data_IF_487537852483
#
_entry.id   IF_487537852483
#
_cell.length_a   1.000
_cell.length_b   1.000
_cell.length_c   1.000
_cell.angle_alpha   90.00
_cell.angle_beta   90.00
_cell.angle_gamma   90.00
#
_symmetry.space_group_name_H-M   'P 1'
#
loop_
_entity.id
_entity.type
_entity.pdbx_description
1 polymer ?
#
# COMPACT_ATOMS: atom_id res chain seq x y z
N UNK A 1 -10.08 -5.47 -14.51
CA UNK A 1 -10.96 -4.92 -13.49
C UNK A 1 -10.47 -5.72 -12.11
N UNK A 2 -9.87 -5.66 -11.31
CA UNK A 2 -9.75 -5.74 -10.01
C UNK A 2 -11.07 -5.50 -9.29
N UNK A 3 -11.50 -6.69 -9.11
CA UNK A 3 -13.17 -6.52 -8.22
C UNK A 3 -12.82 -6.94 -6.87
N UNK A 4 -12.54 -5.28 -6.28
CA UNK A 4 -12.47 -4.99 -4.89
C UNK A 4 -12.54 -3.50 -4.82
N UNK A 5 -11.70 -2.96 -5.75
CA UNK A 5 -11.37 -1.49 -5.89
C UNK A 5 -12.48 -0.52 -6.14
N UNK A 6 -13.84 -0.75 -6.50
CA UNK A 6 -15.00 -0.15 -6.86
C UNK A 6 -15.60 0.18 -5.85
N UNK A 7 -15.68 -0.23 -4.46
CA UNK A 7 -16.51 -0.15 -3.10
C UNK A 7 -16.06 0.53 -2.17
N UNK A 8 -16.09 1.79 -2.68
CA UNK A 8 -16.25 3.01 -1.79
C UNK A 8 -15.41 2.73 -0.40
N UNK A 9 -14.29 3.47 -0.67
CA UNK A 9 -13.24 3.94 0.14
C UNK A 9 -14.09 5.18 1.27
N UNK A 10 -13.98 4.08 2.45
CA UNK A 10 -14.23 5.19 3.77
C UNK A 10 -12.95 5.22 4.73
N UNK A 11 -12.60 6.02 4.10
CA UNK A 11 -11.35 6.73 5.03
C UNK A 11 -11.67 7.13 6.56
N UNK A 12 -11.50 6.32 7.44
CA UNK A 12 -12.79 6.64 8.60
C UNK A 12 -10.97 7.78 9.18
N UNK A 13 -11.72 8.90 9.00
CA UNK A 13 -10.41 9.90 10.26
C UNK A 13 -10.67 10.41 11.62
N UNK A 14 -9.29 8.78 12.11
CA UNK A 14 -9.20 9.01 13.59
C UNK A 14 -8.57 9.60 14.19
N UNK A 15 -8.87 10.89 14.98
CA UNK A 15 -8.66 11.46 15.51
C UNK A 15 -7.24 11.26 16.71
N UNK A 16 -6.75 11.83 17.32
CA UNK A 16 -5.35 11.49 17.92
C UNK A 16 -5.75 10.75 19.04
N UNK A 17 -5.11 9.70 19.56
CA UNK A 17 -5.17 8.67 20.74
C UNK A 17 -3.58 8.38 20.87
N UNK A 18 -3.27 8.98 21.75
CA UNK A 18 -1.10 8.91 22.36
C UNK A 18 -1.26 7.02 22.70
N UNK A 19 -0.65 6.42 21.82
CA UNK A 19 -0.32 5.32 22.44
C UNK A 19 1.08 4.97 22.40
N UNK A 20 1.73 5.35 23.31
CA UNK A 20 3.59 5.10 23.38
C UNK A 20 3.80 3.69 22.45
N UNK A 21 4.16 4.37 21.09
CA UNK A 21 4.85 3.14 20.34
C UNK A 21 6.52 3.02 20.80
N UNK A 22 7.21 1.29 21.45
CA UNK A 22 8.13 1.33 22.25
C UNK A 22 9.37 1.85 20.54
N UNK A 23 10.71 2.30 20.95
CA UNK A 23 11.58 2.64 20.29
C UNK A 23 12.04 1.47 19.29
N UNK A 24 11.50 0.94 18.45
CA UNK A 24 11.84 0.39 17.12
C UNK A 24 11.64 0.78 16.04
N UNK A 25 13.38 1.17 15.58
CA UNK A 25 13.52 1.87 14.59
C UNK A 25 12.70 3.13 14.56
N UNK A 26 14.13 4.49 15.14
CA UNK A 26 13.93 5.77 14.93
C UNK A 26 13.52 6.16 13.47
N UNK A 27 12.46 6.53 13.07
CA UNK A 27 12.50 6.82 11.55
C UNK A 27 13.39 7.81 11.08
N UNK A 28 14.19 7.60 10.44
CA UNK A 28 15.61 8.30 9.43
C UNK A 28 14.92 10.01 9.84
N UNK A 29 15.45 10.67 10.48
CA UNK A 29 15.47 11.84 10.37
C UNK A 29 15.65 13.10 8.94
N UNK A 30 15.60 12.14 7.81
CA UNK A 30 15.30 12.31 6.29
C UNK A 30 14.23 12.05 5.58
N UNK A 31 13.28 11.17 6.36
CA UNK A 31 12.04 11.19 6.09
C UNK A 31 11.09 12.09 5.60
N UNK A 32 10.93 12.09 4.62
CA UNK A 32 9.86 13.18 3.32
C UNK A 32 8.70 12.26 4.04
N UNK A 33 7.79 13.22 5.32
CA UNK A 33 6.87 13.06 5.80
C UNK A 33 5.71 13.27 5.16
N UNK A 34 5.76 14.16 4.25
CA UNK A 34 5.03 14.87 3.33
C UNK A 34 4.98 14.12 1.64
N UNK A 35 5.94 12.81 1.25
CA UNK A 35 5.46 12.21 0.58
C UNK A 35 4.01 11.10 0.69
N UNK A 36 3.29 11.47 -0.61
CA UNK A 36 1.88 10.55 -0.75
C UNK A 36 2.01 9.68 -2.00
N UNK A 37 1.41 8.41 -1.81
CA UNK A 37 1.21 7.54 -2.05
C UNK A 37 -0.19 7.61 -3.36
N UNK A 38 0.13 7.64 -4.51
CA UNK A 38 -1.29 7.35 -5.52
C UNK A 38 -1.49 5.94 -5.88
N UNK A 39 -2.75 5.28 -6.13
CA UNK A 39 -2.96 4.91 -6.71
C UNK A 39 -3.67 5.07 -8.06
N UNK A 40 -2.86 4.60 -9.27
CA UNK A 40 -3.93 4.56 -10.73
C UNK A 40 -5.41 3.10 -10.45
N UNK A 41 -6.29 4.08 -10.87
CA UNK A 41 -7.64 3.78 -11.11
C UNK A 41 -8.16 4.00 -12.42
N UNK A 42 -9.08 3.37 -13.44
CA UNK A 42 -10.28 3.57 -13.93
C UNK A 42 -10.86 5.14 -13.60
N UNK A 43 -11.06 5.65 -12.26
CA UNK A 43 -11.72 6.91 -11.79
C UNK A 43 -10.72 7.70 -11.27
N UNK A 44 -9.52 7.46 -12.10
CA UNK A 44 -7.91 8.32 -11.52
C UNK A 44 -7.58 8.27 -10.19
N UNK A 45 -6.82 8.85 -9.78
CA UNK A 45 -5.93 8.75 -8.61
C UNK A 45 -6.49 8.73 -7.50
N UNK A 46 -6.29 7.69 -6.60
CA UNK A 46 -6.59 7.47 -5.08
C UNK A 46 -5.59 7.56 -4.25
N UNK A 47 -5.63 9.35 -3.63
CA UNK A 47 -4.68 8.94 -2.41
C UNK A 47 -5.03 8.33 -1.12
N UNK A 48 -4.16 6.95 -1.32
CA UNK A 48 -3.47 6.55 -0.23
C UNK A 48 -2.79 6.75 1.52
N UNK A 49 -2.29 7.87 1.30
CA UNK A 49 -1.86 8.62 2.39
C UNK A 49 -0.27 8.74 2.28
N UNK A 50 -0.20 9.09 3.41
CA UNK A 50 1.95 9.34 3.63
C UNK A 50 2.67 7.70 3.33
N UNK A 51 3.14 7.37 2.47
CA UNK A 51 4.43 6.55 3.27
C UNK A 51 5.32 6.68 3.81
N UNK A 52 4.69 5.84 4.56
CA UNK A 52 6.26 6.25 5.86
C UNK A 52 7.56 4.96 6.56
N UNK A 53 6.83 3.62 4.72
CA UNK A 53 7.90 2.86 5.17
C UNK A 53 8.76 2.90 4.16
N UNK A 54 10.02 2.57 4.40
CA UNK A 54 11.42 2.77 3.81
C UNK A 54 11.66 1.43 3.65
N UNK A 55 11.35 0.87 2.38
CA UNK A 55 11.72 -0.27 2.50
C UNK A 55 13.25 -1.18 1.88
N UNK A 56 13.69 -0.22 1.48
CA UNK A 56 14.77 -0.09 0.77
C UNK A 56 16.22 0.64 1.41
N UNK A 57 15.97 1.21 1.95
CA UNK A 57 16.51 2.37 3.06
C UNK A 57 17.17 3.69 2.32
N UNK A 58 16.82 4.18 1.49
CA UNK A 58 17.06 5.65 0.76
C UNK A 58 16.74 6.24 1.42
N UNK A 59 15.57 6.87 2.85
CA UNK A 59 15.56 7.39 3.57
C UNK A 59 14.09 8.23 3.23
N UNK A 60 13.30 7.66 1.75
CA UNK A 60 12.29 8.18 1.50
C UNK A 60 11.14 6.80 1.56
N UNK A 61 9.68 6.97 2.22
CA UNK A 61 8.90 6.52 2.83
C UNK A 61 8.43 5.71 0.91
N UNK A 62 8.54 4.29 0.58
CA UNK A 62 8.11 3.89 -0.54
C UNK A 62 6.84 2.77 -0.72
N UNK A 63 6.24 2.80 0.50
CA UNK A 63 5.12 1.91 0.73
C UNK A 63 4.32 2.09 2.18
N UNK A 64 2.58 1.71 1.89
CA UNK A 64 1.97 1.95 2.16
C UNK A 64 1.02 0.68 2.68
N UNK A 65 0.66 0.15 3.98
CA UNK A 65 -0.08 -1.38 4.45
C UNK A 65 -1.49 -0.43 4.28
N UNK A 66 -2.40 -1.13 3.67
CA UNK A 66 -3.74 -0.23 3.98
C UNK A 66 -4.38 -2.21 4.40
N UNK A 67 -5.21 -1.93 5.70
CA UNK A 67 -6.07 -2.81 6.48
C UNK A 67 -7.40 -3.00 6.10
N UNK A 68 -8.00 -3.55 5.49
CA UNK A 68 -9.15 -4.07 4.26
C UNK A 68 -9.89 -5.24 5.66
N UNK A 69 -11.17 -5.06 5.93
CA UNK A 69 -12.20 -6.21 6.29
C UNK A 69 -11.76 -7.25 6.54
N UNK A 70 -11.58 -7.73 5.06
CA UNK A 70 -11.54 -9.05 4.75
C UNK A 70 -9.99 -9.48 4.10
N UNK A 71 -8.68 -8.69 4.58
CA UNK A 71 -7.68 -8.92 4.22
C UNK A 71 -6.41 -7.66 4.45
N UNK A 72 -5.63 -7.81 4.02
CA UNK A 72 -4.41 -6.95 4.27
C UNK A 72 -3.89 -6.67 2.07
N UNK A 73 -3.42 -5.32 2.07
CA UNK A 73 -2.84 -4.86 0.90
C UNK A 73 -1.69 -3.84 1.19
N UNK A 74 -0.80 -4.73 0.70
CA UNK A 74 0.88 -3.64 0.29
C UNK A 74 0.85 -3.21 -0.53
N UNK A 75 1.28 -1.84 -1.05
CA UNK A 75 1.15 -0.93 -1.81
C UNK A 75 2.59 -0.52 -1.57
N UNK A 76 3.66 -0.22 -2.81
CA UNK A 76 4.81 0.14 -3.00
C UNK A 76 4.90 0.80 -4.32
N UNK A 77 5.62 2.08 -4.21
CA UNK A 77 6.44 3.03 -5.27
C UNK A 77 7.87 2.30 -5.66
N UNK A 78 7.90 2.01 -6.51
CA UNK A 78 9.57 1.27 -6.77
C UNK A 78 10.85 2.33 -7.49
N UNK A 79 10.12 3.53 -8.14
CA UNK A 79 9.98 4.61 -9.00
C UNK A 79 10.84 5.64 -8.35
N UNK A 80 9.87 5.93 -7.14
CA UNK A 80 9.68 7.29 -6.40
C UNK A 80 8.97 8.48 -7.01
N UNK A 81 8.32 7.98 -7.89
CA UNK A 81 7.45 8.66 -8.74
C UNK A 81 6.08 9.45 -8.01
N UNK A 82 5.96 8.81 -6.83
CA UNK A 82 4.45 9.16 -5.85
C UNK A 82 3.45 8.01 -6.08
N UNK A 83 3.74 7.50 -6.88
CA UNK A 83 2.30 6.54 -7.47
C UNK A 83 2.49 5.32 -7.81
N UNK A 84 2.12 3.98 -7.06
CA UNK A 84 1.94 2.71 -6.61
C UNK A 84 2.59 2.24 -8.27
N UNK A 85 3.05 1.20 -8.00
CA UNK A 85 3.87 0.33 -9.09
C UNK A 85 3.48 -1.02 -8.56
N UNK A 86 3.18 -1.39 -7.86
CA UNK A 86 3.42 -2.93 -7.13
C UNK A 86 2.06 -2.87 -6.35
N UNK A 87 1.55 -4.04 -6.02
CA UNK A 87 0.06 -4.12 -4.88
C UNK A 87 -0.19 -5.52 -4.50
N UNK A 88 0.63 -6.11 -3.16
CA UNK A 88 0.26 -7.50 -3.41
C UNK A 88 -0.98 -7.25 -2.27
N UNK A 89 -2.18 -8.18 -2.35
CA UNK A 89 -3.40 -7.86 -1.44
C UNK A 89 -3.47 -9.18 -0.91
N UNK A 90 -3.36 -9.91 0.36
CA UNK A 90 -3.37 -10.77 0.82
C UNK A 90 -4.92 -11.01 1.23
N UNK A 91 -5.96 -12.02 1.22
CA UNK A 91 -6.89 -12.47 2.05
C UNK A 91 -7.14 -13.01 3.18
N UNK A 92 -8.01 -12.81 4.02
CA UNK A 92 -8.31 -13.75 5.30
C UNK A 92 -8.09 -15.33 4.83
N UNK A 93 -8.44 -15.98 4.03
CA UNK A 93 -8.93 -17.47 3.70
C UNK A 93 -6.74 -17.84 3.43
N UNK A 94 -5.73 -16.54 3.78
CA UNK A 94 -4.71 -17.21 3.01
C UNK A 94 -3.64 -17.12 1.63
N UNK A 95 -5.22 -17.13 0.86
CA UNK A 95 -4.97 -16.22 -0.68
C UNK A 95 -3.75 -15.13 -0.80
N UNK A 96 -3.20 -15.49 -1.56
CA UNK A 96 -2.48 -13.27 -2.12
C UNK A 96 -2.50 -13.66 -3.87
N UNK A 97 -2.31 -12.42 -4.15
CA UNK A 97 -2.13 -11.66 -5.54
C UNK A 97 -1.37 -10.95 -5.41
N UNK A 98 -0.11 -10.43 -6.04
CA UNK A 98 0.46 -9.57 -6.58
C UNK A 98 0.31 -8.97 -8.05
N UNK A 99 0.14 -7.70 -8.17
CA UNK A 99 -0.16 -6.82 -9.28
C UNK A 99 0.91 -6.47 -9.59
N UNK A 100 1.83 -6.17 -10.60
CA UNK A 100 2.65 -5.04 -11.13
C UNK A 100 1.85 -3.81 -12.31
N UNK A 101 2.05 -2.45 -12.05
CA UNK A 101 1.67 -1.43 -13.10
C UNK A 101 1.92 -1.65 -14.27
N UNK A 102 0.65 -1.71 -15.24
CA UNK A 102 1.05 -1.25 -16.80
C UNK A 102 0.68 0.39 -17.11
N UNK A 103 0.48 0.75 -18.08
CA UNK A 103 0.64 1.76 -18.41
C UNK A 103 -1.07 2.38 -18.22
N UNK A 104 -1.28 3.59 -17.82
CA UNK A 104 -2.42 4.79 -17.17
C UNK A 104 -3.15 3.48 -15.77
N UNK A 105 -4.20 3.36 -15.98
CA UNK A 105 -4.86 2.46 -15.21
C UNK A 105 -4.99 1.02 -15.12
N UNK A 106 -3.97 0.59 -16.13
CA UNK A 106 -3.78 -0.69 -16.16
C UNK A 106 -3.36 -1.75 -15.25
N UNK A 107 -3.29 -3.12 -14.95
CA UNK A 107 -2.48 -3.92 -13.85
C UNK A 107 -2.46 -5.15 -14.34
N UNK A 108 -1.42 -5.83 -14.74
CA UNK A 108 -0.97 -7.18 -14.66
C UNK A 108 -1.09 -7.75 -13.26
N UNK A 109 -1.16 -9.30 -13.27
CA UNK A 109 -1.39 -10.34 -12.15
C UNK A 109 -0.64 -10.59 -12.23
N UNK A 110 0.90 -10.43 -11.86
CA UNK A 110 2.49 -11.00 -11.79
C UNK A 110 2.55 -12.70 -11.07
N UNK A 111 1.70 -12.52 -9.77
CA UNK A 111 1.50 -13.49 -8.98
C UNK A 111 0.53 -14.06 -8.13
N UNK A 112 0.33 -14.84 -8.16
CA UNK A 112 -0.91 -15.41 -7.16
C UNK A 112 -0.31 -16.95 -6.37
N UNK A 113 -1.15 -17.13 -5.27
CA UNK A 113 -1.01 -17.94 -4.48
C UNK A 113 -1.78 -18.50 -3.31
N UNK A 114 -1.25 -19.51 -2.42
CA UNK A 114 -1.71 -19.61 -0.91
C UNK A 114 -0.82 -19.47 0.06
N UNK A 115 -0.94 -19.10 1.18
CA UNK A 115 0.31 -18.89 2.14
C UNK A 115 -0.47 -19.42 3.28
N UNK A 116 0.78 -20.62 3.87
CA UNK A 116 -0.10 -21.52 5.32
C UNK A 116 -0.85 -22.86 4.48
N UNK A 117 -0.20 -23.13 2.88
CA UNK A 117 -0.92 -24.70 2.42
C UNK A 117 0.11 -25.66 2.74
N UNK A 118 0.15 -26.21 3.54
CA UNK A 118 0.98 -27.44 3.54
C UNK A 118 1.12 -28.87 2.29
#
# INVERSE_FOLDING_TARGET
MIDGFDQGFHVGLGGPGEGVHEPGHALSPDLHVDHHMYLPTDGGLVDLGTDLIDTDHDGIGDTVTLHEPDGLSVVSDIDEDGIADKVTTFGADGTYETWARGAGAHWELIEHGRIGGK
#
